data_IF_392679663689
#
_entry.id   IF_392679663689
#
_cell.length_a   1.000
_cell.length_b   1.000
_cell.length_c   1.000
_cell.angle_alpha   90.00
_cell.angle_beta   90.00
_cell.angle_gamma   90.00
#
_symmetry.space_group_name_H-M   'P 1'
#
loop_
_entity.id
_entity.type
_entity.pdbx_description
1 polymer ?
#
# COMPACT_ATOMS: atom_id res chain seq x y z
N UNK A 1 36.72 26.56 -28.36
CA UNK A 1 36.17 24.78 -27.52
C UNK A 1 35.09 24.44 -27.83
N UNK A 2 34.62 22.99 -28.15
CA UNK A 2 33.81 23.17 -28.38
C UNK A 2 32.88 22.56 -27.05
N UNK A 3 31.29 23.24 -26.98
CA UNK A 3 30.63 22.74 -25.77
C UNK A 3 30.04 21.54 -26.49
N UNK A 4 30.33 20.22 -25.26
CA UNK A 4 29.95 18.85 -25.07
C UNK A 4 28.39 19.32 -24.41
N UNK A 5 27.42 19.12 -26.08
CA UNK A 5 26.10 18.84 -25.73
C UNK A 5 25.69 17.31 -24.89
N UNK A 6 24.76 17.67 -23.63
CA UNK A 6 24.42 16.78 -23.10
C UNK A 6 23.65 15.37 -23.80
N UNK A 7 24.15 14.19 -23.52
CA UNK A 7 23.90 13.26 -23.93
C UNK A 7 21.99 12.77 -24.47
N UNK A 8 21.39 13.49 -25.16
CA UNK A 8 20.06 12.22 -25.53
C UNK A 8 19.81 11.46 -25.36
N UNK A 9 19.42 10.80 -24.09
CA UNK A 9 19.71 9.59 -24.06
C UNK A 9 18.50 8.79 -25.73
N UNK A 10 19.60 8.62 -26.87
CA UNK A 10 19.18 7.78 -27.91
C UNK A 10 18.23 6.72 -27.89
N UNK A 11 16.96 6.36 -27.11
CA UNK A 11 16.19 5.52 -27.31
C UNK A 11 15.86 5.67 -28.83
N UNK A 12 15.99 4.62 -29.67
CA UNK A 12 15.60 4.24 -31.25
C UNK A 12 13.63 4.72 -31.29
N UNK A 13 13.63 5.67 -32.36
CA UNK A 13 12.25 6.06 -32.08
C UNK A 13 11.61 4.79 -32.05
N UNK A 14 11.55 4.01 -32.33
CA UNK A 14 10.58 2.57 -32.33
C UNK A 14 10.42 2.16 -31.37
N UNK A 15 11.19 2.45 -30.10
CA UNK A 15 10.97 2.20 -28.46
C UNK A 15 9.63 3.21 -28.29
N UNK A 16 10.48 4.72 -28.34
CA UNK A 16 9.42 4.98 -28.13
C UNK A 16 7.84 5.62 -28.95
N UNK A 17 7.29 5.11 -30.24
CA UNK A 17 7.00 4.67 -31.01
C UNK A 17 6.00 3.58 -30.57
N UNK A 18 6.58 2.26 -29.80
CA UNK A 18 5.79 1.21 -29.44
C UNK A 18 4.96 1.64 -27.54
N UNK A 19 5.68 2.39 -26.84
CA UNK A 19 5.65 2.25 -25.72
C UNK A 19 4.35 3.62 -26.14
N UNK A 20 4.02 4.37 -26.91
CA UNK A 20 3.24 5.46 -27.15
C UNK A 20 1.88 4.72 -27.81
N UNK A 21 2.06 3.71 -28.66
CA UNK A 21 1.08 2.39 -28.70
C UNK A 21 0.51 1.90 -28.01
N UNK A 22 1.14 1.04 -26.95
CA UNK A 22 0.82 0.48 -25.73
C UNK A 22 -0.38 1.51 -24.95
N UNK A 23 0.22 2.75 -24.83
CA UNK A 23 -0.54 3.35 -23.59
C UNK A 23 -1.91 4.00 -24.56
N UNK A 24 -1.86 3.68 -25.94
CA UNK A 24 -3.31 4.08 -26.69
C UNK A 24 -3.66 3.09 -26.48
N UNK A 25 -4.09 1.68 -25.62
CA UNK A 25 -4.19 0.35 -25.56
C UNK A 25 -4.12 -0.03 -27.24
N UNK A 26 -3.05 0.05 -28.28
CA UNK A 26 -2.96 -0.43 -29.43
C UNK A 26 -1.58 -1.59 -29.55
N UNK A 27 -1.90 -2.44 -28.33
CA UNK A 27 -0.91 -3.54 -28.40
C UNK A 27 -0.44 -4.61 -29.57
N UNK A 28 -1.45 -5.09 -29.91
CA UNK A 28 -1.54 -5.88 -31.62
C UNK A 28 -0.56 -4.79 -32.46
N UNK A 29 -0.61 -3.53 -32.65
CA UNK A 29 -0.04 -2.98 -33.89
C UNK A 29 1.09 -2.35 -33.44
N UNK A 30 1.77 -2.27 -31.95
CA UNK A 30 2.85 -2.28 -30.90
C UNK A 30 3.97 -3.16 -31.17
N UNK A 31 3.17 -4.36 -30.93
CA UNK A 31 3.97 -5.97 -31.42
C UNK A 31 4.33 -5.74 -32.84
N UNK A 32 3.45 -5.52 -34.05
CA UNK A 32 3.46 -5.35 -35.23
C UNK A 32 5.08 -4.65 -35.61
N UNK A 33 4.67 -3.53 -34.91
CA UNK A 33 5.75 -2.27 -35.61
C UNK A 33 7.20 -2.55 -35.05
N UNK A 34 7.12 -3.32 -33.77
CA UNK A 34 8.41 -3.39 -33.02
C UNK A 34 9.29 -4.74 -33.09
N UNK A 35 8.40 -6.22 -33.79
CA UNK A 35 8.83 -7.45 -34.28
C UNK A 35 9.30 -6.98 -35.38
N UNK A 36 8.86 -6.50 -36.24
CA UNK A 36 9.47 -5.86 -38.17
C UNK A 36 10.90 -5.52 -37.52
N UNK A 37 10.86 -4.34 -36.29
CA UNK A 37 12.07 -3.70 -36.78
C UNK A 37 13.13 -4.61 -35.35
N UNK A 38 12.89 -5.38 -34.78
CA UNK A 38 14.09 -6.62 -34.36
C UNK A 38 14.65 -7.21 -35.23
N UNK A 39 13.83 -7.48 -36.38
CA UNK A 39 14.19 -8.39 -37.61
C UNK A 39 15.36 -8.02 -38.34
N UNK A 40 14.69 -6.65 -39.23
CA UNK A 40 15.74 -5.97 -39.45
C UNK A 40 16.87 -4.91 -38.95
N UNK A 41 17.19 -5.72 -37.96
CA UNK A 41 18.24 -5.16 -37.38
C UNK A 41 18.58 -3.88 -36.45
N UNK A 42 17.97 -3.08 -37.60
CA UNK A 42 18.30 -1.35 -37.49
C UNK A 42 17.90 -0.52 -35.75
N UNK A 43 18.60 -1.72 -34.75
CA UNK A 43 18.30 -1.14 -33.20
C UNK A 43 19.51 -1.04 -32.57
N UNK A 44 20.51 -0.93 -33.47
CA UNK A 44 22.18 -1.24 -32.54
C UNK A 44 22.28 -1.33 -31.11
N UNK A 45 22.38 0.08 -30.47
CA UNK A 45 22.46 0.01 -28.89
C UNK A 45 21.20 -0.46 -28.06
N UNK A 46 20.12 -0.02 -29.08
CA UNK A 46 18.61 -0.40 -28.05
C UNK A 46 18.22 -1.42 -28.65
N UNK A 47 18.65 -2.30 -29.25
CA UNK A 47 17.84 -3.83 -29.55
C UNK A 47 17.74 -4.49 -28.21
N UNK A 48 18.75 -4.46 -27.32
CA UNK A 48 18.42 -5.18 -25.91
C UNK A 48 16.93 -4.74 -25.92
N UNK A 49 16.36 -3.63 -25.38
CA UNK A 49 15.86 -2.96 -25.15
C UNK A 49 14.22 -3.13 -25.73
N UNK A 50 14.38 -3.34 -27.24
CA UNK A 50 13.55 -4.05 -28.09
C UNK A 50 12.84 -5.08 -28.11
N UNK A 51 13.76 -6.03 -27.34
CA UNK A 51 13.53 -7.39 -27.57
C UNK A 51 12.61 -7.49 -25.95
N UNK A 52 12.92 -6.99 -25.12
CA UNK A 52 12.26 -7.12 -23.80
C UNK A 52 10.84 -6.32 -23.75
N UNK A 53 10.98 -5.28 -24.46
CA UNK A 53 9.77 -4.96 -24.76
C UNK A 53 8.51 -5.68 -25.61
N UNK A 54 9.44 -6.30 -26.69
CA UNK A 54 8.55 -7.62 -27.14
C UNK A 54 7.91 -9.31 -25.75
N UNK A 55 8.85 -9.02 -24.98
CA UNK A 55 8.52 -9.91 -24.12
C UNK A 55 7.16 -9.39 -23.32
N UNK A 56 7.23 -8.48 -22.79
CA UNK A 56 6.50 -7.77 -21.98
C UNK A 56 4.89 -7.37 -23.28
N UNK A 57 5.03 -7.22 -24.42
CA UNK A 57 3.87 -7.36 -25.19
C UNK A 57 3.67 -9.14 -25.65
N UNK A 58 4.20 -9.77 -25.44
CA UNK A 58 3.77 -11.31 -25.46
C UNK A 58 3.53 -12.06 -24.22
N UNK A 59 3.88 -11.37 -22.92
CA UNK A 59 3.21 -11.79 -22.41
C UNK A 59 1.43 -10.78 -21.61
N UNK A 60 1.62 -9.73 -22.12
CA UNK A 60 0.02 -9.10 -22.02
C UNK A 60 -0.43 -9.37 -23.17
N UNK A 61 -0.54 -9.76 -24.45
CA UNK A 61 -1.65 -10.88 -25.52
C UNK A 61 -1.58 -12.39 -24.93
N UNK A 62 -0.79 -12.89 -24.12
CA UNK A 62 -1.11 -14.24 -23.46
C UNK A 62 -0.29 -14.88 -24.78
N UNK A 63 0.66 -14.65 -25.74
CA UNK A 63 1.14 -15.43 -26.65
C UNK A 63 2.45 -15.91 -26.48
N UNK A 64 2.45 -17.08 -25.73
CA UNK A 64 3.23 -17.88 -25.50
C UNK A 64 4.00 -18.67 -25.75
N UNK A 65 3.62 -19.54 -27.24
CA UNK A 65 4.28 -19.73 -28.04
C UNK A 65 5.41 -19.00 -28.94
N UNK A 66 4.91 -17.87 -29.00
CA UNK A 66 6.04 -16.56 -29.73
C UNK A 66 6.48 -16.48 -28.78
N UNK A 67 6.18 -16.28 -27.08
CA UNK A 67 7.59 -15.55 -26.04
C UNK A 67 8.54 -16.88 -25.96
N UNK A 68 8.02 -17.93 -26.56
CA UNK A 68 9.00 -19.24 -25.58
C UNK A 68 10.27 -18.90 -26.93
N UNK A 69 9.63 -18.73 -28.28
CA UNK A 69 10.40 -18.65 -29.47
C UNK A 69 11.40 -17.26 -29.55
N UNK A 70 10.77 -16.62 -28.98
CA UNK A 70 12.06 -15.27 -28.87
C UNK A 70 12.58 -15.30 -27.58
N UNK A 71 12.53 -16.23 -26.59
CA UNK A 71 13.32 -16.14 -25.09
C UNK A 71 14.92 -17.41 -25.75
N UNK A 72 14.20 -18.37 -26.60
CA UNK A 72 15.66 -19.29 -27.52
C UNK A 72 16.13 -18.13 -28.20
N UNK A 73 15.85 -17.38 -28.94
CA UNK A 73 16.73 -16.07 -29.93
C UNK A 73 17.30 -15.27 -29.30
N UNK A 74 17.04 -14.71 -27.73
CA UNK A 74 17.34 -13.78 -27.37
C UNK A 74 18.37 -14.34 -26.21
N UNK A 75 18.69 -15.99 -25.76
CA UNK A 75 19.49 -16.46 -25.52
C UNK A 75 20.83 -16.54 -26.03
N UNK A 76 20.17 -17.01 -27.48
CA UNK A 76 21.70 -17.06 -28.75
C UNK A 76 22.48 -15.61 -28.94
N UNK A 77 21.20 -14.36 -28.78
CA UNK A 77 22.25 -13.08 -29.62
C UNK A 77 22.37 -12.69 -28.28
N UNK A 78 22.33 -12.91 -27.11
CA UNK A 78 22.65 -11.87 -26.04
C UNK A 78 23.48 -12.77 -24.73
N UNK A 79 23.40 -14.09 -25.24
CA UNK A 79 23.89 -14.45 -24.12
C UNK A 79 23.64 -14.57 -22.73
N UNK A 80 22.33 -14.16 -22.58
CA UNK A 80 21.88 -13.94 -21.63
C UNK A 80 20.10 -14.39 -21.17
N UNK A 81 20.21 -14.86 -19.80
CA UNK A 81 18.81 -15.84 -19.67
C UNK A 81 17.63 -14.35 -19.99
N UNK A 82 16.65 -14.98 -20.84
CA UNK A 82 15.25 -14.82 -21.20
C UNK A 82 14.78 -14.45 -19.96
N UNK A 83 13.46 -13.36 -20.27
CA UNK A 83 12.99 -13.15 -19.08
C UNK A 83 11.85 -14.42 -18.88
N UNK A 84 11.63 -15.41 -17.65
CA UNK A 84 10.16 -16.65 -17.45
C UNK A 84 9.71 -15.94 -17.87
N UNK A 85 8.51 -16.78 -18.81
CA UNK A 85 6.88 -16.64 -18.88
C UNK A 85 6.05 -16.92 -17.32
N UNK A 86 5.23 -15.90 -17.31
CA UNK A 86 4.48 -15.83 -16.14
C UNK A 86 3.00 -16.77 -16.55
N UNK A 87 2.95 -17.61 -16.07
CA UNK A 87 1.59 -18.63 -16.30
C UNK A 87 0.50 -17.22 -15.18
N UNK A 88 -0.31 -17.37 -16.27
CA UNK A 88 -2.04 -16.40 -15.98
C UNK A 88 -2.30 -17.02 -14.80
N UNK A 89 -2.34 -18.56 -13.82
CA UNK A 89 -2.73 -18.49 -13.01
C UNK A 89 -2.05 -18.07 -11.29
N UNK A 90 -0.36 -17.42 -11.58
CA UNK A 90 0.00 -16.56 -10.73
C UNK A 90 -0.30 -15.17 -11.30
N UNK A 91 -1.36 -15.01 -10.49
CA UNK A 91 -2.34 -13.48 -10.43
C UNK A 91 -0.70 -12.82 -10.38
N UNK A 92 -0.52 -11.51 -11.31
CA UNK A 92 0.92 -10.73 -10.98
C UNK A 92 0.35 -10.03 -9.47
N UNK A 93 1.44 -10.24 -9.01
CA UNK A 93 1.16 -10.26 -7.55
C UNK A 93 1.42 -8.77 -7.03
N UNK A 94 1.08 -7.89 -7.03
CA UNK A 94 2.10 -6.46 -7.42
C UNK A 94 2.77 -6.23 -6.08
N UNK A 95 2.51 -7.69 -4.40
CA UNK A 95 3.27 -7.18 -3.75
C UNK A 95 4.74 -8.00 -3.90
N UNK A 96 4.96 -8.99 -5.04
CA UNK A 96 6.43 -9.51 -5.42
C UNK A 96 7.43 -8.55 -5.55
N UNK A 97 6.89 -7.45 -6.47
CA UNK A 97 7.66 -6.04 -7.35
C UNK A 97 7.61 -5.33 -6.26
N UNK A 98 7.25 -5.06 -4.42
CA UNK A 98 7.35 -4.49 -4.09
C UNK A 98 8.01 -4.77 -2.76
N UNK A 99 8.32 -6.02 -2.58
CA UNK A 99 9.06 -7.06 -1.39
C UNK A 99 8.12 -7.37 -0.48
N UNK A 100 6.89 -7.72 -0.88
CA UNK A 100 5.58 -7.89 -0.03
C UNK A 100 4.66 -7.22 0.50
N UNK A 101 4.53 -5.64 -0.10
CA UNK A 101 3.89 -4.69 0.37
C UNK A 101 2.85 -4.31 -0.54
N UNK A 102 1.55 -4.53 -0.68
CA UNK A 102 0.68 -4.22 -1.17
C UNK A 102 0.41 -3.00 -1.25
N UNK A 103 -0.17 -2.05 -1.99
CA UNK A 103 -0.57 -0.90 -2.36
C UNK A 103 -2.07 -0.80 -2.32
N UNK A 104 -2.73 0.16 -1.57
CA UNK A 104 -3.77 1.05 -1.83
C UNK A 104 -4.34 2.51 -1.77
N UNK A 105 -5.28 2.81 -2.45
CA UNK A 105 -4.85 4.53 -2.08
C UNK A 105 -6.82 4.84 -2.09
N UNK A 106 -6.92 5.24 -0.78
CA UNK A 106 -8.50 5.96 -0.73
C UNK A 106 -8.09 7.33 -1.21
N UNK A 107 -9.36 7.58 -2.15
CA UNK A 107 -9.53 8.89 -2.36
C UNK A 107 -11.39 9.20 -2.90
N UNK A 108 -11.06 10.60 -3.00
CA UNK A 108 -12.59 11.33 -2.69
C UNK A 108 -13.05 10.64 -1.45
N UNK A 109 -14.60 10.36 -1.08
CA UNK A 109 -15.58 10.85 -0.16
C UNK A 109 -15.57 9.35 0.27
N UNK A 110 -14.93 9.47 1.77
CA UNK A 110 -15.00 8.08 2.03
C UNK A 110 -16.86 8.30 2.68
N UNK A 111 -17.75 7.17 1.85
CA UNK A 111 -18.83 7.28 2.27
C UNK A 111 -19.93 5.66 2.34
N UNK A 112 -20.68 5.49 2.87
CA UNK A 112 -21.39 4.23 2.55
C UNK A 112 -21.40 3.56 0.88
N UNK A 113 -21.30 4.17 -0.28
CA UNK A 113 -20.73 4.26 -1.39
C UNK A 113 -19.39 3.26 -1.67
N UNK A 114 -18.52 3.67 -0.74
CA UNK A 114 -17.09 3.29 -1.53
C UNK A 114 -16.93 1.55 -0.62
N UNK A 115 -18.28 1.28 -0.13
CA UNK A 115 -18.23 -0.51 0.07
C UNK A 115 -17.35 -1.19 -1.02
N UNK A 116 -17.50 -1.20 -2.56
CA UNK A 116 -16.40 -2.34 -3.50
C UNK A 116 -15.08 -1.66 -3.47
N UNK A 117 -14.86 -0.35 -3.46
CA UNK A 117 -13.39 0.03 -3.23
C UNK A 117 -12.92 -0.53 -1.67
N UNK A 118 -13.36 -0.41 -0.70
CA UNK A 118 -12.69 -1.24 0.57
C UNK A 118 -12.79 -2.72 0.71
N UNK A 119 -13.79 -3.19 0.04
CA UNK A 119 -14.07 -4.52 -0.27
C UNK A 119 -12.02 -5.22 -1.05
N UNK A 120 -11.57 -4.26 -2.06
CA UNK A 120 -10.24 -4.39 -2.94
C UNK A 120 -9.37 -4.10 -1.66
N UNK A 121 -9.43 -3.28 -0.63
CA UNK A 121 -8.30 -3.11 0.51
C UNK A 121 -8.24 -4.54 1.07
N UNK A 122 -9.51 -5.15 1.43
CA UNK A 122 -9.85 -6.59 2.05
C UNK A 122 -8.91 -7.75 1.67
N UNK A 123 -8.78 -7.61 0.13
CA UNK A 123 -8.38 -8.46 -0.71
C UNK A 123 -6.95 -8.07 -1.34
N UNK A 124 -6.18 -6.79 -0.62
CA UNK A 124 -4.81 -6.19 -1.77
C UNK A 124 -3.67 -7.67 -0.61
N UNK A 125 -3.54 -8.07 -1.88
CA UNK A 125 -1.98 -8.97 -1.38
C UNK A 125 -0.76 -8.46 -0.72
N UNK A 126 -0.14 -9.45 -0.55
CA UNK A 126 0.90 -8.53 0.62
C UNK A 126 0.93 -9.61 1.98
N UNK A 127 2.28 -9.07 2.51
CA UNK A 127 2.18 -9.09 4.17
C UNK A 127 2.14 -7.77 4.83
N UNK A 128 2.54 -6.84 3.86
CA UNK A 128 2.02 -5.54 4.38
C UNK A 128 1.17 -4.62 3.98
N UNK A 129 0.30 -3.71 3.90
CA UNK A 129 -0.43 -3.24 3.08
C UNK A 129 -0.21 -1.49 3.28
N UNK A 130 0.31 -0.85 2.09
CA UNK A 130 0.28 0.72 2.74
C UNK A 130 -1.46 1.17 1.91
N UNK A 131 -1.51 1.94 2.69
CA UNK A 131 -2.66 2.65 2.28
C UNK A 131 -2.16 4.12 2.53
N UNK A 132 -2.50 4.84 0.95
CA UNK A 132 -2.21 6.20 0.99
C UNK A 132 -3.86 7.25 1.00
N UNK A 133 -3.62 7.86 1.89
CA UNK A 133 -4.46 8.77 1.99
C UNK A 133 -4.56 10.50 1.94
N UNK A 134 -3.67 10.29 1.06
CA UNK A 134 -3.57 12.10 0.12
C UNK A 134 -4.21 12.58 -0.56
N UNK A 135 -4.88 11.67 -1.29
CA UNK A 135 -6.15 12.07 -1.90
C UNK A 135 -7.95 11.77 -1.55
N UNK A 136 -7.71 11.62 -0.45
CA UNK A 136 -9.23 11.59 0.91
C UNK A 136 -9.65 12.91 0.42
N UNK A 137 -10.64 13.13 0.10
CA UNK A 137 -11.54 14.45 0.23
C UNK A 137 -12.73 14.64 1.21
N UNK A 138 -12.90 13.46 2.51
CA UNK A 138 -13.72 13.40 3.28
C UNK A 138 -14.38 12.45 3.82
N UNK A 139 -15.03 12.02 4.68
CA UNK A 139 -15.90 11.42 5.19
C UNK A 139 -16.79 11.36 5.86
N UNK A 140 -17.92 10.31 5.96
CA UNK A 140 -19.02 10.20 7.02
C UNK A 140 -18.94 9.05 7.53
N UNK A 141 -19.99 8.87 8.91
CA UNK A 141 -20.33 8.07 9.78
C UNK A 141 -20.33 6.53 8.89
N UNK A 142 -20.92 6.17 7.81
CA UNK A 142 -21.02 4.85 7.43
C UNK A 142 -20.04 4.30 6.23
N UNK A 143 -19.30 5.25 6.11
CA UNK A 143 -17.82 5.74 5.30
C UNK A 143 -16.44 4.91 6.48
N UNK A 144 -16.60 5.60 7.80
CA UNK A 144 -15.66 5.22 8.77
C UNK A 144 -15.75 3.61 9.47
N UNK A 145 -17.29 3.21 9.05
CA UNK A 145 -17.52 1.79 9.84
C UNK A 145 -17.32 0.75 8.52
N UNK A 146 -17.35 0.83 7.37
CA UNK A 146 -16.46 0.20 6.51
C UNK A 146 -15.36 0.44 6.05
N UNK A 147 -14.50 1.43 6.55
CA UNK A 147 -13.06 1.29 6.59
C UNK A 147 -12.78 0.60 7.68
N UNK A 148 -13.07 1.32 9.19
CA UNK A 148 -12.95 0.47 10.03
C UNK A 148 -13.35 -1.63 10.06
N UNK A 149 -13.81 -1.67 9.06
CA UNK A 149 -14.27 -3.30 9.09
C UNK A 149 -13.05 -3.56 8.14
N UNK A 150 -12.46 -2.91 7.00
CA UNK A 150 -11.32 -3.41 6.16
C UNK A 150 -10.49 -3.79 6.92
N UNK A 151 -9.80 -3.18 7.68
CA UNK A 151 -8.67 -2.47 8.49
C UNK A 151 -8.75 -3.54 9.73
N UNK A 152 -9.69 -4.10 10.20
CA UNK A 152 -9.89 -5.10 10.83
C UNK A 152 -9.90 -6.58 9.98
N UNK A 153 -10.05 -6.97 8.82
CA UNK A 153 -10.09 -7.70 8.36
C UNK A 153 -8.81 -8.14 7.66
N UNK A 154 -7.97 -7.10 7.21
CA UNK A 154 -6.63 -6.87 7.34
C UNK A 154 -5.69 -7.41 8.38
N UNK A 155 -5.93 -6.99 9.27
CA UNK A 155 -5.05 -7.34 10.97
C UNK A 155 -5.57 -8.82 10.81
N UNK A 156 -7.11 -9.21 10.70
CA UNK A 156 -7.10 -10.69 11.52
C UNK A 156 -6.46 -11.43 9.76
N UNK A 157 -6.10 -11.19 8.76
CA UNK A 157 -5.37 -12.13 8.15
C UNK A 157 -3.55 -11.73 8.03
N UNK A 158 -3.69 -11.33 9.58
CA UNK A 158 -2.16 -11.38 9.96
C UNK A 158 -1.14 -10.14 9.01
N UNK A 159 -1.87 -8.97 8.51
CA UNK A 159 -1.31 -8.64 7.49
C UNK A 159 -0.93 -7.03 8.51
N UNK A 160 0.45 -6.58 8.56
CA UNK A 160 0.51 -5.25 8.76
C UNK A 160 0.30 -3.67 8.12
N UNK A 161 -0.58 -3.36 8.66
CA UNK A 161 -0.79 -1.73 7.94
C UNK A 161 0.30 -0.65 8.17
N UNK A 162 0.22 -0.22 6.75
CA UNK A 162 0.90 1.20 6.60
C UNK A 162 0.44 2.40 6.51
N UNK A 163 0.14 3.29 7.01
CA UNK A 163 -0.59 4.46 6.57
C UNK A 163 0.41 5.75 6.13
N UNK A 164 -0.11 6.17 4.68
CA UNK A 164 1.00 7.15 3.61
C UNK A 164 -0.45 8.15 4.03
N UNK A 165 0.61 9.68 3.83
CA UNK A 165 -0.56 10.66 3.40
C UNK A 165 -1.47 11.19 4.83
N UNK A 166 -1.45 10.12 6.29
CA UNK A 166 -1.95 9.95 7.22
C UNK A 166 -2.73 11.23 8.20
N UNK A 167 -2.50 12.51 7.58
CA UNK A 167 -2.52 13.93 8.35
C UNK A 167 -3.87 13.90 7.96
N UNK A 168 -4.12 13.95 6.49
CA UNK A 168 -5.72 14.23 6.17
C UNK A 168 -6.48 13.49 6.75
N UNK A 169 -6.51 12.42 6.98
CA UNK A 169 -7.24 11.04 7.66
C UNK A 169 -7.53 11.62 8.92
N UNK A 170 -6.59 11.83 9.54
CA UNK A 170 -6.26 11.89 11.05
C UNK A 170 -7.44 13.46 11.29
N UNK A 171 -7.40 14.28 10.18
CA UNK A 171 -7.66 15.86 10.51
C UNK A 171 -9.57 15.93 10.09
N UNK A 172 -9.99 14.66 9.26
CA UNK A 172 -11.24 14.55 9.24
C UNK A 172 -11.88 13.71 10.54
N UNK A 173 -11.20 12.65 10.90
CA UNK A 173 -12.05 12.19 11.63
C UNK A 173 -11.47 12.70 13.36
N UNK A 174 -10.53 13.66 13.53
CA UNK A 174 -10.54 14.32 14.87
C UNK A 174 -11.76 15.57 14.49
N UNK A 175 -12.47 16.09 13.25
CA UNK A 175 -13.14 16.83 12.79
C UNK A 175 -14.48 16.40 13.35
N UNK A 176 -14.35 15.01 13.21
CA UNK A 176 -15.81 14.50 13.21
C UNK A 176 -16.20 14.16 14.72
N UNK A 177 -15.15 13.62 15.36
CA UNK A 177 -15.19 13.28 16.62
C UNK A 177 -14.52 14.15 17.16
N UNK A 178 -15.61 15.43 18.05
CA UNK A 178 -15.56 16.19 18.68
C UNK A 178 -16.29 16.04 19.85
N UNK A 179 -15.75 16.60 20.98
CA UNK A 179 -16.67 16.27 22.56
C UNK A 179 -17.91 16.50 22.33
N UNK A 180 -18.80 16.09 23.27
CA UNK A 180 -19.94 16.23 23.32
C UNK A 180 -21.17 16.21 22.14
N UNK A 181 -20.75 15.27 21.03
CA UNK A 181 -21.71 14.96 19.92
C UNK A 181 -21.87 13.57 19.84
N UNK A 182 -22.49 13.17 20.73
CA UNK A 182 -23.28 11.94 20.99
C UNK A 182 -23.83 11.30 19.62
N UNK A 183 -24.33 12.00 18.64
CA UNK A 183 -24.74 11.61 17.45
C UNK A 183 -23.35 10.99 16.43
N UNK A 184 -22.34 11.47 16.90
CA UNK A 184 -21.02 11.34 16.22
C UNK A 184 -21.11 9.68 16.40
N UNK A 185 -21.13 8.88 14.91
CA UNK A 185 -21.03 7.17 15.07
C UNK A 185 -19.72 6.85 15.62
N UNK A 186 -20.07 5.85 16.92
CA UNK A 186 -19.04 4.95 17.94
C UNK A 186 -18.30 4.07 16.90
N UNK A 187 -18.17 3.68 15.78
CA UNK A 187 -17.37 3.41 15.03
C UNK A 187 -15.78 4.37 14.14
N UNK A 188 -16.76 5.30 14.08
CA UNK A 188 -15.55 6.82 13.73
C UNK A 188 -14.65 6.95 14.76
N UNK A 189 -15.26 7.12 15.95
CA UNK A 189 -14.43 7.39 17.26
C UNK A 189 -13.24 6.09 17.36
N UNK A 190 -13.65 4.52 17.20
CA UNK A 190 -13.37 3.79 17.32
C UNK A 190 -11.56 3.64 16.08
N UNK A 191 -12.34 3.67 14.96
CA UNK A 191 -11.66 4.26 13.65
C UNK A 191 -10.37 5.11 14.31
N UNK A 192 -10.92 5.94 14.93
CA UNK A 192 -9.38 7.12 14.98
C UNK A 192 -8.65 6.98 15.97
N UNK A 193 -8.90 6.06 17.42
CA UNK A 193 -8.82 4.87 18.12
C UNK A 193 -7.69 3.94 17.28
N UNK A 194 -8.17 3.37 16.73
CA UNK A 194 -7.29 2.44 15.72
C UNK A 194 -6.35 3.32 14.95
N UNK A 195 -6.16 4.51 14.24
CA UNK A 195 -5.36 5.39 13.60
C UNK A 195 -4.43 5.73 14.44
N UNK A 196 -4.67 6.01 15.96
CA UNK A 196 -4.06 6.37 16.65
C UNK A 196 -2.97 5.86 16.76
N UNK A 197 -3.28 4.32 17.52
CA UNK A 197 -2.29 2.97 17.74
C UNK A 197 -1.74 2.91 16.57
N UNK A 198 -1.79 2.74 15.43
CA UNK A 198 -1.32 2.80 14.04
C UNK A 198 0.25 2.98 14.50
N UNK A 199 -0.42 4.91 13.91
CA UNK A 199 0.48 5.67 14.09
C UNK A 199 1.23 5.88 15.38
N UNK A 200 1.74 5.19 16.74
CA UNK A 200 1.84 5.10 17.74
C UNK A 200 1.87 6.48 18.70
N UNK A 201 0.53 7.43 18.19
CA UNK A 201 0.35 8.73 18.57
C UNK A 201 -0.60 9.11 19.67
N UNK A 202 0.33 8.39 21.08
CA UNK A 202 -0.15 7.49 22.36
C UNK A 202 -0.86 9.31 22.73
N UNK A 203 -0.03 10.25 22.75
CA UNK A 203 -0.67 11.44 23.54
C UNK A 203 -2.20 11.90 23.33
N UNK A 204 -2.03 11.77 21.51
CA UNK A 204 -3.34 12.01 20.61
C UNK A 204 -4.40 11.05 21.22
N UNK A 205 -4.19 10.32 21.43
CA UNK A 205 -4.75 8.89 21.92
C UNK A 205 -5.67 9.43 23.11
N UNK A 206 -4.57 9.44 24.13
CA UNK A 206 -5.08 9.54 25.69
C UNK A 206 -6.01 11.32 25.69
N UNK A 207 -5.39 12.17 25.08
CA UNK A 207 -6.88 13.04 24.33
C UNK A 207 -8.45 12.81 24.33
N UNK A 208 -8.14 12.28 22.98
CA UNK A 208 -9.42 11.79 22.59
C UNK A 208 -10.15 10.94 23.59
N UNK A 209 -9.57 9.62 24.53
CA UNK A 209 -9.96 8.94 25.21
C UNK A 209 -11.02 9.95 26.32
N UNK A 210 -10.28 10.92 26.78
CA UNK A 210 -11.12 11.66 27.59
C UNK A 210 -12.19 12.43 26.97
N UNK A 211 -12.25 12.76 25.68
CA UNK A 211 -12.78 13.47 24.74
C UNK A 211 -14.21 12.30 24.84
N UNK A 212 -14.05 11.33 24.62
CA UNK A 212 -14.97 9.70 24.51
C UNK A 212 -15.76 9.58 25.39
N UNK A 213 -15.18 9.79 26.65
CA UNK A 213 -15.59 9.34 27.90
C UNK A 213 -16.84 10.60 28.81
N UNK A 214 -16.36 11.66 28.31
CA UNK A 214 -17.30 12.96 27.93
C UNK A 214 -18.28 12.87 27.71
N UNK A 215 -17.97 12.55 26.00
CA UNK A 215 -19.31 12.24 25.02
C UNK A 215 -20.21 10.98 25.19
N UNK A 216 -19.63 10.41 25.39
CA UNK A 216 -20.67 8.56 25.63
C UNK A 216 -20.61 8.23 27.14
N UNK A 217 -19.95 8.65 28.35
CA UNK A 217 -20.27 8.35 29.44
C UNK A 217 -19.43 6.88 29.98
N UNK A 218 -18.89 6.90 29.18
CA UNK A 218 -18.46 4.82 29.11
C UNK A 218 -16.71 5.35 29.09
N UNK A 219 -16.13 3.84 29.55
CA UNK A 219 -14.63 4.12 29.69
C UNK A 219 -14.04 4.33 28.32
N UNK A 220 -13.36 4.41 27.78
CA UNK A 220 -12.79 4.69 26.90
C UNK A 220 -11.29 3.52 26.26
N UNK A 221 -11.36 3.03 25.33
CA UNK A 221 -10.44 1.90 24.84
C UNK A 221 -8.63 2.50 25.85
N UNK A 222 -8.75 1.43 25.99
CA UNK A 222 -6.93 1.23 26.80
C UNK A 222 -5.91 1.46 25.21
N UNK A 223 -4.64 2.03 25.75
CA UNK A 223 -3.36 1.72 25.02
C UNK A 223 -2.52 0.72 24.49
N UNK A 224 -2.95 -0.11 22.97
CA UNK A 224 -2.56 -1.23 23.54
C UNK A 224 -1.31 -0.97 21.92
N UNK A 225 0.09 -1.46 22.57
CA UNK A 225 1.21 -1.34 21.12
C UNK A 225 1.33 -2.33 20.28
N UNK A 226 0.92 -1.93 19.28
CA UNK A 226 0.99 -3.06 18.10
C UNK A 226 2.45 -3.77 18.08
N UNK A 227 2.63 -4.90 17.84
CA UNK A 227 3.43 -6.43 17.83
C UNK A 227 4.46 -5.33 16.51
N UNK A 228 5.61 -4.90 17.04
CA UNK A 228 6.24 -4.13 15.50
C UNK A 228 6.60 -2.94 16.08
N UNK A 229 6.31 -2.19 16.77
CA UNK A 229 7.01 -0.73 17.38
C UNK A 229 7.92 -0.93 18.61
N UNK A 230 8.44 -2.15 18.60
CA UNK A 230 9.31 -2.33 19.57
C UNK A 230 11.13 -2.13 19.00
N UNK A 231 11.35 -0.83 19.44
CA UNK A 231 12.59 -0.53 19.62
C UNK A 231 12.77 0.78 19.60
N UNK A 232 12.74 0.65 21.47
CA UNK A 232 13.86 1.34 22.23
C UNK A 232 13.04 2.21 23.45
N UNK A 233 13.58 1.26 24.88
CA UNK A 233 13.78 1.14 25.48
C UNK A 233 12.58 2.38 26.12
N UNK A 234 11.84 1.54 27.23
CA UNK A 234 10.98 2.05 28.63
C UNK A 234 10.92 0.95 29.22
N UNK A 235 11.85 0.12 30.16
CA UNK A 235 11.61 -0.55 30.94
C UNK A 235 10.02 -1.04 31.94
N UNK A 236 9.37 -1.78 31.63
CA UNK A 236 8.15 -2.07 32.60
C UNK A 236 8.70 -1.56 33.96
N UNK A 237 8.49 -0.99 34.31
CA UNK A 237 8.15 -0.71 36.08
C UNK A 237 6.50 -1.34 36.58
N UNK A 238 6.80 -2.43 36.31
CA UNK A 238 5.34 -3.31 37.31
C UNK A 238 4.57 -2.95 38.79
N UNK A 239 3.77 -2.32 39.14
CA UNK A 239 3.17 -1.34 40.51
C UNK A 239 3.64 -2.66 40.96
N UNK A 240 4.24 -2.69 42.61
CA UNK A 240 4.41 -3.53 43.47
C UNK A 240 3.17 -3.80 43.95
N UNK A 241 2.22 -4.99 44.19
CA UNK A 241 1.09 -4.86 44.99
C UNK A 241 1.27 -4.43 46.77
N UNK A 242 1.07 -3.27 46.89
CA UNK A 242 0.60 -3.13 48.61
C UNK A 242 0.53 -3.99 49.53
N UNK A 243 1.11 -4.76 49.83
CA UNK A 243 0.97 -6.08 50.98
C UNK A 243 0.88 -4.59 52.24
N UNK A 244 -0.44 -4.81 52.70
CA UNK A 244 -0.97 -4.51 53.92
C UNK A 244 -0.29 -5.09 55.25
N UNK A 245 0.77 -4.26 55.71
CA UNK A 245 0.99 -4.98 56.82
C UNK A 245 1.38 -3.61 58.01
N UNK A 246 -0.02 -3.47 58.60
CA UNK A 246 0.13 -2.14 59.42
C UNK A 246 0.45 -3.01 61.13
N UNK A 247 1.87 -2.58 61.60
CA UNK A 247 2.21 -2.57 62.88
C UNK A 247 1.71 -3.69 63.70
N UNK A 248 2.20 -4.55 64.29
CA UNK A 248 2.70 -4.94 65.72
C UNK A 248 3.87 -4.25 66.70
N UNK A 249 3.53 -3.38 67.46
CA UNK A 249 4.68 -2.46 67.96
C UNK A 249 4.52 -3.40 69.40
N UNK A 250 5.41 -3.95 69.41
CA UNK A 250 6.23 -4.66 70.66
C UNK A 250 6.86 -3.57 71.78
N UNK A 251 6.86 -3.32 72.98
CA UNK A 251 7.27 -2.76 74.24
C UNK A 251 7.47 -2.78 75.14
N UNK A 252 7.87 -3.70 75.88
CA UNK A 252 8.76 -3.64 77.80
C UNK A 252 7.01 -3.27 78.64
#
# INVERSE_FOLDING_TARGET
>A
MPAVSPAANDVAPIIGETATLFANGQAEEALSALSRSVREAELGNSAQQAWLMLFDLYQHLGMRVEFEALALEFVVKFERSAPAWIESDERHDPALATGGIGYFALSGMLTGASAPELEKLRNTPGQTVRIECGRLLGLDGPGCRLLREALLSVHDAGKEVMLSGESRLLAFLERFCQAGKIETDAAAWALLFDVYRTLDLKDRFEEAAVNYAVTFEVSPPSWESQPGAQAKGSAVLQPVEAADQALILSGE
#
